data_IF_841175347122
#
_entry.id   IF_841175347122
#
_cell.length_a   1.000
_cell.length_b   1.000
_cell.length_c   1.000
_cell.angle_alpha   90.00
_cell.angle_beta   90.00
_cell.angle_gamma   90.00
#
_symmetry.space_group_name_H-M   'P 1'
#
loop_
_entity.id
_entity.type
_entity.pdbx_description
1 polymer ?
#
# COMPACT_ATOMS: atom_id res chain seq x y z
N UNK A 1 -19.92 -9.88 6.34
CA UNK A 1 -19.63 -8.72 6.93
C UNK A 1 -20.53 -7.51 6.71
N UNK A 2 -20.66 -7.39 8.00
CA UNK A 2 -21.61 -5.49 8.32
C UNK A 2 -20.43 -4.97 8.52
N UNK A 3 -20.31 -3.58 8.57
CA UNK A 3 -19.21 -2.55 8.47
C UNK A 3 -18.95 -2.73 10.55
N UNK A 4 -19.43 -3.26 11.02
CA UNK A 4 -19.38 -3.73 12.57
C UNK A 4 -18.68 -4.99 12.68
N UNK A 5 -18.81 -5.95 12.05
CA UNK A 5 -18.24 -6.96 11.98
C UNK A 5 -16.85 -6.80 11.08
N UNK A 6 -16.75 -6.15 10.16
CA UNK A 6 -15.33 -5.97 9.86
C UNK A 6 -14.34 -5.36 10.77
N UNK A 7 -15.29 -4.38 11.15
CA UNK A 7 -14.16 -3.62 12.68
C UNK A 7 -13.63 -4.39 13.62
N UNK A 8 -14.78 -5.19 14.32
CA UNK A 8 -14.32 -6.18 15.21
C UNK A 8 -13.73 -7.34 14.86
N UNK A 9 -13.35 -7.92 13.42
CA UNK A 9 -12.52 -8.72 13.21
C UNK A 9 -11.12 -8.22 12.66
N UNK A 10 -11.02 -6.90 12.50
CA UNK A 10 -9.82 -6.40 12.03
C UNK A 10 -8.99 -6.57 13.64
N UNK A 11 -10.16 -5.60 14.67
CA UNK A 11 -9.19 -5.92 16.32
C UNK A 11 -8.61 -7.25 16.44
N UNK A 12 -9.24 -8.43 16.50
CA UNK A 12 -9.15 -9.57 17.15
C UNK A 12 -7.90 -9.94 15.92
N UNK A 13 -7.86 -9.95 14.94
CA UNK A 13 -6.77 -10.22 14.00
C UNK A 13 -5.30 -9.53 14.20
N UNK A 14 -5.74 -8.55 14.80
CA UNK A 14 -4.69 -7.32 15.01
C UNK A 14 -3.93 -7.69 16.83
N UNK A 15 -4.83 -8.33 17.42
CA UNK A 15 -4.55 -9.03 18.92
C UNK A 15 -4.20 -10.17 18.43
N UNK A 16 -4.05 -10.92 17.93
CA UNK A 16 -4.28 -12.27 17.46
C UNK A 16 -2.34 -12.19 16.71
N UNK A 17 -2.00 -11.21 15.73
CA UNK A 17 -0.69 -10.93 15.16
C UNK A 17 0.06 -10.57 16.60
N UNK A 18 -0.38 -9.81 17.35
CA UNK A 18 0.62 -9.66 18.64
C UNK A 18 0.98 -10.97 19.62
N UNK A 19 0.04 -11.79 19.77
CA UNK A 19 0.01 -12.77 20.65
C UNK A 19 1.13 -13.72 19.95
N UNK A 20 0.86 -13.82 18.58
CA UNK A 20 1.52 -14.68 17.68
C UNK A 20 3.15 -14.61 17.32
N UNK A 21 3.60 -13.06 17.62
CA UNK A 21 4.47 -12.33 17.40
C UNK A 21 4.95 -12.13 16.11
N UNK A 22 3.91 -12.15 14.64
CA UNK A 22 4.02 -12.28 14.00
C UNK A 22 4.17 -10.60 13.14
N UNK A 23 5.60 -10.51 12.66
CA UNK A 23 5.90 -9.09 12.18
C UNK A 23 4.90 -9.00 10.88
N UNK A 24 4.36 -7.69 11.62
CA UNK A 24 3.40 -7.33 10.02
C UNK A 24 4.36 -5.58 9.53
N UNK A 25 4.15 -5.50 8.13
CA UNK A 25 5.11 -4.02 7.37
C UNK A 25 4.33 -3.25 8.58
N UNK A 26 5.78 -2.40 9.17
CA UNK A 26 5.30 -0.94 9.51
C UNK A 26 5.69 -0.43 9.01
N UNK A 27 5.53 1.04 8.59
CA UNK A 27 5.74 2.29 7.81
C UNK A 27 6.65 2.58 8.84
N UNK A 28 8.08 2.88 8.24
CA UNK A 28 9.18 2.96 8.64
C UNK A 28 9.10 4.48 9.06
N UNK A 29 9.27 5.06 10.10
CA UNK A 29 9.07 6.31 11.14
C UNK A 29 10.51 7.02 10.10
N UNK A 30 11.12 6.76 9.43
CA UNK A 30 12.24 6.98 8.91
C UNK A 30 11.97 8.40 8.22
N UNK A 31 11.15 9.29 8.69
CA UNK A 31 10.92 10.54 8.01
C UNK A 31 11.63 11.57 9.01
N UNK A 32 12.98 11.09 9.53
CA UNK A 32 14.11 12.13 10.04
C UNK A 32 13.82 13.61 8.88
N UNK A 33 13.45 13.54 8.17
CA UNK A 33 12.89 14.70 6.79
C UNK A 33 11.73 15.23 7.20
N UNK A 34 10.49 15.00 7.95
CA UNK A 34 9.33 15.04 7.92
C UNK A 34 9.10 16.69 8.93
N UNK A 35 9.86 17.16 9.23
CA UNK A 35 10.40 18.42 9.97
C UNK A 35 9.86 19.32 9.10
N UNK A 36 10.03 18.71 7.46
CA UNK A 36 10.28 19.72 6.63
C UNK A 36 9.58 19.22 5.85
N UNK A 37 8.81 18.87 5.37
CA UNK A 37 7.97 18.02 4.38
C UNK A 37 6.58 18.24 4.76
N UNK A 38 5.49 19.00 4.41
CA UNK A 38 4.15 19.21 4.11
C UNK A 38 3.34 18.45 5.12
N UNK A 39 2.46 18.43 6.03
CA UNK A 39 1.73 17.89 6.85
C UNK A 39 0.96 17.54 6.37
N UNK A 40 0.39 17.52 5.14
CA UNK A 40 -0.83 16.63 4.43
C UNK A 40 -0.08 15.11 3.99
N UNK A 41 1.27 15.10 3.86
CA UNK A 41 1.92 13.41 3.34
C UNK A 41 2.15 13.02 4.64
N UNK A 42 2.13 13.54 5.87
CA UNK A 42 2.28 12.32 7.17
C UNK A 42 0.62 12.08 7.82
N UNK A 43 -0.39 12.96 7.15
CA UNK A 43 -1.51 12.48 7.77
C UNK A 43 -2.10 11.77 7.02
N UNK A 44 -1.89 11.18 5.55
CA UNK A 44 -2.34 10.41 4.94
C UNK A 44 -1.37 9.18 4.77
N UNK A 45 0.17 9.10 5.61
CA UNK A 45 0.38 8.16 5.84
C UNK A 45 -0.25 7.42 7.06
N UNK A 46 -0.59 8.30 8.06
CA UNK A 46 -1.12 8.00 9.43
C UNK A 46 -2.49 7.11 9.07
N UNK A 47 -3.91 7.28 8.18
CA UNK A 47 -4.46 7.33 7.67
C UNK A 47 -4.77 5.75 7.04
N UNK A 48 -3.41 5.73 6.34
CA UNK A 48 -3.27 4.66 6.14
C UNK A 48 -2.78 3.41 6.78
N UNK A 49 -1.63 4.11 8.07
CA UNK A 49 -1.36 2.81 9.24
C UNK A 49 -3.07 2.19 10.05
N UNK A 50 -3.87 3.20 10.03
CA UNK A 50 -5.12 3.02 10.86
C UNK A 50 -5.83 2.44 10.30
N UNK A 51 -5.78 1.99 8.89
CA UNK A 51 -6.83 1.35 8.07
C UNK A 51 -6.32 -0.21 7.48
N UNK A 52 -4.75 -0.42 8.20
CA UNK A 52 -4.37 -1.62 8.27
C UNK A 52 -5.14 -2.72 9.46
N UNK A 53 -5.66 -4.06 9.09
CA UNK A 53 -5.32 -4.48 7.69
C UNK A 53 -6.74 -4.27 6.69
N UNK A 54 -5.92 -4.33 5.16
CA UNK A 54 -7.36 -3.57 4.38
C UNK A 54 -8.26 -4.90 4.00
N UNK A 55 -9.60 -4.35 4.47
CA UNK A 55 -10.46 -4.56 3.49
C UNK A 55 -10.47 -4.73 2.16
N UNK A 56 -10.55 -5.77 1.34
CA UNK A 56 -10.76 -5.52 -0.08
C UNK A 56 -11.77 -5.95 -0.87
N UNK A 57 -12.27 -6.03 -1.71
CA UNK A 57 -13.15 -6.61 -2.86
C UNK A 57 -12.20 -6.22 -3.98
N UNK A 58 -12.16 -7.57 -5.02
CA UNK A 58 -11.80 -7.26 -6.07
C UNK A 58 -12.91 -7.55 -7.13
N UNK A 59 -12.99 -7.06 -8.57
CA UNK A 59 -13.72 -7.22 -8.77
C UNK A 59 -13.45 -6.45 -10.87
N UNK A 60 -13.59 -8.20 -11.79
CA UNK A 60 -12.94 -7.87 -12.91
C UNK A 60 -14.19 -7.17 -13.92
N UNK A 61 -15.50 -6.76 -13.96
CA UNK A 61 -16.13 -6.61 -13.90
C UNK A 61 -16.77 -4.94 -13.67
N UNK A 62 -17.33 -4.56 -15.15
CA UNK A 62 -17.56 -2.96 -15.43
C UNK A 62 -18.85 -2.96 -15.14
N UNK A 63 -19.46 -1.86 -14.64
CA UNK A 63 -20.74 -1.90 -14.98
C UNK A 63 -20.77 -0.09 -15.24
N UNK A 64 -22.60 0.42 -15.68
CA UNK A 64 -22.07 1.75 -15.43
C UNK A 64 -22.92 1.75 -14.15
N UNK A 65 -22.75 3.15 -13.50
CA UNK A 65 -23.53 3.45 -12.23
C UNK A 65 -24.50 4.59 -12.42
N UNK A 66 -25.19 4.97 -12.00
CA UNK A 66 -26.27 5.49 -12.14
C UNK A 66 -26.32 7.43 -12.50
N UNK A 67 -24.74 7.35 -12.12
CA UNK A 67 -24.48 8.74 -13.15
C UNK A 67 -23.82 8.51 -14.21
N UNK A 68 -23.71 7.58 -14.76
CA UNK A 68 -23.40 7.02 -16.33
C UNK A 68 -22.09 7.11 -16.43
N UNK A 69 -21.34 6.88 -15.08
CA UNK A 69 -19.71 6.67 -15.92
C UNK A 69 -19.50 5.06 -15.44
N UNK A 70 -18.57 4.28 -16.24
CA UNK A 70 -18.16 2.99 -16.15
C UNK A 70 -17.81 2.79 -14.68
N UNK A 71 -17.81 2.25 -13.60
CA UNK A 71 -16.92 1.79 -12.75
C UNK A 71 -16.84 0.39 -12.97
N UNK A 72 -15.84 -0.17 -11.68
CA UNK A 72 -15.44 -1.54 -11.33
C UNK A 72 -16.04 -2.13 -10.72
N UNK A 73 -17.49 -2.81 -10.50
CA UNK A 73 -18.19 -3.46 -9.40
C UNK A 73 -18.72 -4.67 -9.61
N UNK A 74 -19.25 -5.34 -8.52
CA UNK A 74 -19.83 -6.54 -8.08
C UNK A 74 -21.21 -6.36 -7.87
N UNK A 75 -22.39 -7.19 -8.57
CA UNK A 75 -23.61 -6.80 -8.61
C UNK A 75 -24.25 -8.03 -8.00
N UNK A 76 -24.57 -7.94 -6.90
CA UNK A 76 -25.67 -9.10 -5.92
C UNK A 76 -27.20 -8.83 -6.72
N UNK A 77 -28.03 -9.48 -6.17
CA UNK A 77 -29.27 -9.67 -6.14
C UNK A 77 -29.68 -8.25 -4.82
N UNK A 78 -29.52 -8.10 -3.90
CA UNK A 78 -29.19 -7.10 -2.84
C UNK A 78 -28.26 -5.96 -3.11
N UNK A 79 -27.82 -5.99 -3.99
CA UNK A 79 -27.37 -4.25 -4.46
C UNK A 79 -25.90 -4.48 -4.81
N UNK A 80 -25.36 -3.48 -5.55
CA UNK A 80 -24.20 -3.34 -5.97
C UNK A 80 -23.09 -2.85 -5.55
N UNK A 81 -21.49 -3.09 -5.29
CA UNK A 81 -20.42 -3.10 -4.30
C UNK A 81 -19.45 -2.09 -5.81
N UNK A 82 -19.73 -1.23 -5.47
CA UNK A 82 -18.37 -0.50 -6.08
C UNK A 82 -16.53 -0.28 -5.50
N UNK A 83 -15.97 -0.89 -6.38
CA UNK A 83 -14.73 -1.13 -6.00
C UNK A 83 -13.75 -0.09 -5.72
N UNK A 84 -14.07 0.44 -6.31
CA UNK A 84 -13.38 1.91 -6.35
C UNK A 84 -13.53 2.83 -5.65
N UNK A 85 -14.96 2.70 -5.10
CA UNK A 85 -15.52 3.38 -3.93
C UNK A 85 -15.23 3.45 -2.39
N UNK A 86 -14.40 4.29 -1.58
CA UNK A 86 -13.73 4.41 -0.26
C UNK A 86 -14.83 3.96 0.81
N UNK A 87 -15.81 4.10 0.51
CA UNK A 87 -17.13 3.45 1.67
C UNK A 87 -17.17 1.81 1.45
N UNK A 88 -17.55 0.93 0.36
CA UNK A 88 -17.59 0.22 0.50
C UNK A 88 -16.52 -0.69 0.73
N UNK A 89 -14.94 0.16 0.38
CA UNK A 89 -13.71 -0.84 0.49
C UNK A 89 -12.59 -0.03 0.69
N UNK A 90 -11.88 -0.44 0.84
CA UNK A 90 -10.26 -0.21 0.85
C UNK A 90 -9.13 -0.18 -0.04
N UNK A 91 -9.88 -0.49 -1.07
CA UNK A 91 -8.97 -1.02 -2.40
C UNK A 91 -8.17 0.26 -2.92
N UNK A 92 -8.97 1.81 -2.87
CA UNK A 92 -8.37 2.72 -3.54
C UNK A 92 -7.16 3.48 -2.42
N UNK A 93 -7.04 2.86 -1.12
CA UNK A 93 -6.05 3.00 -0.50
C UNK A 93 -4.89 2.00 -0.42
N UNK A 94 -5.29 0.51 -0.48
CA UNK A 94 -4.26 -0.01 -0.89
C UNK A 94 -3.47 0.06 -1.91
N UNK A 95 -3.87 0.19 -3.20
CA UNK A 95 -3.53 0.86 -4.71
C UNK A 95 -2.25 1.93 -4.30
N UNK A 96 -2.80 3.01 -3.53
CA UNK A 96 -1.74 3.91 -3.11
C UNK A 96 -0.63 3.42 -2.53
N UNK A 97 -0.73 2.88 -1.21
CA UNK A 97 -0.06 2.13 -0.66
C UNK A 97 1.30 1.41 -1.95
N UNK A 98 0.53 0.76 -2.71
CA UNK A 98 1.30 -0.41 -3.54
C UNK A 98 2.34 0.75 -4.26
N UNK A 99 1.56 1.71 -5.01
CA UNK A 99 2.25 2.61 -5.82
C UNK A 99 3.54 3.22 -4.87
N UNK A 100 3.32 3.41 -3.61
CA UNK A 100 4.43 4.11 -3.21
C UNK A 100 5.51 3.57 -2.28
N UNK A 101 5.03 2.23 -2.35
CA UNK A 101 6.27 0.98 -2.08
C UNK A 101 7.10 0.38 -3.06
N UNK A 102 6.26 0.56 -4.46
CA UNK A 102 7.09 0.43 -5.71
C UNK A 102 8.06 1.53 -5.89
N UNK A 103 7.60 2.92 -5.86
CA UNK A 103 8.48 4.02 -6.10
C UNK A 103 9.59 3.76 -4.96
N UNK A 104 9.29 4.04 -3.64
CA UNK A 104 10.66 4.22 -2.46
C UNK A 104 11.62 2.91 -2.49
N UNK A 105 10.99 1.45 -2.39
CA UNK A 105 11.79 0.68 -2.85
C UNK A 105 12.22 0.14 -4.05
N UNK A 106 11.96 0.62 -4.98
CA UNK A 106 12.39 0.32 -6.66
C UNK A 106 13.63 1.41 -6.51
N UNK A 107 13.12 2.76 -6.18
CA UNK A 107 13.94 4.16 -6.17
C UNK A 107 15.42 3.73 -5.45
N UNK A 108 15.00 3.15 -4.13
CA UNK A 108 16.07 2.75 -3.08
C UNK A 108 17.30 1.82 -3.43
N UNK A 109 16.31 0.63 -3.75
CA UNK A 109 17.05 -0.78 -4.52
C UNK A 109 18.06 -0.18 -5.60
N UNK A 110 17.36 0.54 -6.43
CA UNK A 110 18.05 1.07 -8.00
C UNK A 110 19.53 1.93 -7.05
N UNK A 111 19.18 3.09 -6.49
CA UNK A 111 20.11 3.67 -6.12
C UNK A 111 21.20 2.93 -5.41
N UNK A 112 20.46 2.04 -4.47
CA UNK A 112 21.79 1.23 -3.75
C UNK A 112 22.72 0.32 -4.51
N UNK A 113 21.96 -0.65 -5.23
CA UNK A 113 22.68 -1.20 -6.37
C UNK A 113 23.33 -0.82 -7.31
N UNK A 114 22.86 0.51 -7.83
CA UNK A 114 23.85 1.63 -8.74
C UNK A 114 25.57 2.01 -7.80
N UNK A 115 24.66 2.63 -6.41
CA UNK A 115 25.87 2.90 -5.47
C UNK A 115 26.95 2.10 -5.09
N UNK A 116 26.53 0.83 -5.12
CA UNK A 116 27.53 -0.17 -4.66
C UNK A 116 28.13 -0.48 -5.93
N UNK A 117 27.48 -0.62 -7.09
CA UNK A 117 28.19 -1.11 -8.57
C UNK A 117 29.50 0.21 -8.65
N UNK A 118 28.61 1.27 -8.29
CA UNK A 118 29.65 2.75 -8.80
C UNK A 118 30.93 2.93 -7.86
N UNK A 119 30.68 2.54 -6.39
CA UNK A 119 31.59 2.29 -5.11
C UNK A 119 32.58 1.85 -5.31
N UNK A 120 32.77 0.22 -5.74
CA UNK A 120 32.81 -0.69 -6.50
C UNK A 120 33.99 -0.66 -7.46
N UNK A 121 33.59 -0.34 -8.88
CA UNK A 121 33.84 0.16 -10.02
C UNK A 121 35.15 1.25 -9.21
N UNK A 122 34.77 2.41 -8.51
CA UNK A 122 35.78 3.40 -8.26
C UNK A 122 36.91 2.95 -7.00
N UNK A 123 36.62 1.83 -5.74
CA UNK A 123 37.47 0.91 -5.25
C UNK A 123 38.50 0.24 -5.93
N UNK A 124 38.11 -0.40 -7.21
CA UNK A 124 38.35 -1.30 -7.47
C UNK A 124 39.36 -0.97 -9.49
N UNK A 125 39.49 0.44 -9.46
CA UNK A 125 39.74 0.77 -11.03
C UNK A 125 39.50 -0.19 -12.18
N UNK A 126 38.41 -1.22 -11.78
CA UNK A 126 38.25 -1.83 -12.87
C UNK A 126 36.75 -2.00 -13.21
N UNK A 127 36.43 -1.02 -14.29
CA UNK A 127 35.05 -1.50 -15.04
C UNK A 127 34.38 -2.65 -15.00
N UNK A 128 33.04 -2.63 -14.55
CA UNK A 128 32.55 -3.51 -14.17
C UNK A 128 32.46 -4.36 -15.56
N UNK A 129 32.65 -5.61 -15.70
CA UNK A 129 32.00 -6.51 -17.39
C UNK A 129 31.32 -7.46 -16.90
N UNK A 130 29.86 -7.35 -16.90
CA UNK A 130 29.58 -8.39 -16.85
C UNK A 130 29.49 -9.43 -16.02
N UNK A 131 27.92 -9.06 -15.17
CA UNK A 131 27.09 -10.86 -15.16
C UNK A 131 25.77 -10.07 -14.58
N UNK A 132 25.24 -9.73 -15.70
CA UNK A 132 23.37 -9.72 -15.85
C UNK A 132 23.29 -11.27 -16.64
#
# INVERSE_FOLDING_TARGET
MTLEECKEFKKNLLADFQHHKIKIYDFPDSEQNFENSNDEEGSRLRRLRDRMPFAVVGANTYITNSAGVKVRARTYPWGTVEVDNVEHNDFSILRYFLIRLQMQVGSTLYFLRAYSCTEFNRRSGKTCRSKC
#
